data_IF_348177567297
#
_entry.id   IF_348177567297
#
_cell.length_a   1.000
_cell.length_b   1.000
_cell.length_c   1.000
_cell.angle_alpha   90.00
_cell.angle_beta   90.00
_cell.angle_gamma   90.00
#
_symmetry.space_group_name_H-M   'P 1'
#
loop_
_entity.id
_entity.type
_entity.pdbx_description
1 polymer ?
#
# COMPACT_ATOMS: atom_id res chain seq x y z
N UNK A 1 -8.44 14.91 -3.43
CA UNK A 1 -7.13 15.39 -3.89
C UNK A 1 -6.69 13.90 -3.98
N UNK A 2 -5.78 13.41 -4.72
CA UNK A 2 -5.22 12.02 -5.14
C UNK A 2 -3.42 11.79 -4.00
N UNK A 3 -3.37 11.13 -3.02
CA UNK A 3 -2.17 11.60 -2.51
C UNK A 3 -1.11 10.54 -3.04
N UNK A 4 -0.35 10.48 -4.10
CA UNK A 4 0.73 9.22 -4.58
C UNK A 4 1.50 8.38 -3.16
N UNK A 5 1.20 7.50 -3.05
CA UNK A 5 2.22 6.64 -2.07
C UNK A 5 3.30 5.84 -3.26
N UNK A 6 4.39 6.97 -3.00
CA UNK A 6 5.87 6.23 -3.81
C UNK A 6 6.39 5.45 -2.94
N UNK A 7 6.28 4.08 -3.65
CA UNK A 7 7.11 2.86 -3.17
C UNK A 7 8.04 2.66 -4.26
N UNK A 8 9.56 3.35 -3.62
CA UNK A 8 10.63 2.90 -4.59
C UNK A 8 11.11 1.60 -4.19
N UNK A 9 10.71 0.52 -5.26
CA UNK A 9 10.70 -0.70 -5.15
C UNK A 9 12.35 -1.12 -5.02
N UNK A 10 12.23 -2.00 -4.52
CA UNK A 10 13.63 -2.88 -3.94
C UNK A 10 13.21 -3.83 -3.02
N UNK A 11 13.94 -5.39 -2.44
CA UNK A 11 14.00 -6.19 -1.87
C UNK A 11 13.11 -6.12 -0.49
N UNK A 12 12.30 -6.39 0.17
CA UNK A 12 11.69 -5.59 1.11
C UNK A 12 11.59 -4.47 1.34
N UNK A 13 11.56 -3.88 0.18
CA UNK A 13 11.33 -2.29 0.20
C UNK A 13 10.08 -1.89 0.80
N UNK A 14 9.73 -0.67 1.44
CA UNK A 14 8.54 -0.38 2.18
C UNK A 14 8.35 1.25 1.98
N UNK A 15 6.76 1.58 1.79
CA UNK A 15 7.25 2.80 1.26
C UNK A 15 7.29 3.83 2.34
N UNK A 16 7.27 5.32 2.54
CA UNK A 16 6.75 5.97 3.82
C UNK A 16 5.54 5.41 4.20
N UNK A 17 5.34 6.35 5.44
CA UNK A 17 4.09 6.01 6.32
C UNK A 17 2.92 7.19 5.49
N UNK A 18 1.69 6.78 5.02
CA UNK A 18 1.15 7.95 4.69
C UNK A 18 0.14 8.12 5.58
N UNK A 19 -0.88 9.17 6.29
CA UNK A 19 -1.79 9.40 7.42
C UNK A 19 -3.00 9.60 6.54
N UNK A 20 -3.92 8.42 6.51
CA UNK A 20 -5.24 9.01 5.85
C UNK A 20 -6.51 9.02 6.50
N UNK A 21 -6.77 9.92 6.48
CA UNK A 21 -7.99 10.46 7.18
C UNK A 21 -9.51 10.12 6.72
N UNK A 22 -9.50 9.21 5.93
CA UNK A 22 -10.83 8.45 5.23
C UNK A 22 -10.81 6.81 5.43
N UNK A 23 -12.40 6.59 5.59
CA UNK A 23 -12.31 5.44 5.78
C UNK A 23 -12.58 4.25 4.52
N UNK A 24 -12.34 4.79 3.53
CA UNK A 24 -12.32 4.01 1.77
C UNK A 24 -11.46 4.81 1.41
N UNK A 25 -10.47 4.27 1.04
CA UNK A 25 -9.55 4.41 -0.23
C UNK A 25 -9.40 3.34 -1.26
N UNK A 26 -9.36 3.62 -2.57
CA UNK A 26 -8.89 3.06 -3.57
C UNK A 26 -7.56 3.04 -3.43
N UNK A 27 -7.05 1.96 -4.56
CA UNK A 27 -6.03 1.83 -3.98
C UNK A 27 -5.07 1.10 -5.28
N UNK A 28 -4.18 2.15 -6.19
CA UNK A 28 -3.85 1.77 -7.63
C UNK A 28 -2.22 1.09 -7.63
N UNK A 29 -2.05 -0.18 -7.97
CA UNK A 29 -0.54 -0.52 -8.15
C UNK A 29 -0.26 -0.30 -9.46
N UNK A 30 0.74 0.40 -9.99
CA UNK A 30 1.32 0.44 -11.26
C UNK A 30 2.80 -0.18 -11.61
N UNK A 31 3.27 -0.70 -12.09
CA UNK A 31 4.68 -0.62 -12.59
C UNK A 31 5.14 -2.39 -12.46
N UNK A 32 6.09 -2.72 -13.03
CA UNK A 32 6.33 -4.01 -13.46
C UNK A 32 6.49 -4.92 -11.69
N UNK A 33 5.49 -5.69 -11.30
CA UNK A 33 6.10 -6.75 -10.66
C UNK A 33 6.97 -7.61 -10.45
N UNK A 34 7.23 -8.23 -11.41
CA UNK A 34 8.13 -9.60 -11.57
C UNK A 34 7.68 -10.74 -10.69
N UNK A 35 8.62 -11.37 -10.05
CA UNK A 35 8.03 -11.97 -8.73
C UNK A 35 7.39 -11.68 -7.56
N UNK A 36 7.82 -10.39 -7.57
CA UNK A 36 6.51 -9.72 -6.15
C UNK A 36 5.44 -9.43 -6.21
N UNK A 37 4.94 -9.94 -4.67
CA UNK A 37 3.75 -9.36 -4.56
C UNK A 37 3.81 -7.76 -3.73
N UNK A 38 2.92 -6.78 -3.73
CA UNK A 38 2.97 -5.69 -3.16
C UNK A 38 1.49 -5.64 -1.91
N UNK A 39 1.85 -5.31 -0.57
CA UNK A 39 0.66 -5.17 -0.35
C UNK A 39 0.42 -4.03 0.91
N UNK A 40 -0.73 -3.78 1.65
CA UNK A 40 -0.83 -3.08 2.20
C UNK A 40 -0.37 -3.23 4.04
N UNK A 41 0.66 -2.51 4.87
CA UNK A 41 0.79 -2.63 6.11
C UNK A 41 -0.18 -1.66 6.81
N UNK A 42 -0.92 -1.64 8.07
CA UNK A 42 -1.28 -0.51 8.43
C UNK A 42 -0.65 -0.58 10.37
N UNK A 43 -0.44 0.60 10.64
CA UNK A 43 0.07 0.99 11.88
C UNK A 43 -0.93 0.61 13.10
N UNK A 44 -0.75 -0.30 14.15
CA UNK A 44 -1.43 -0.09 15.22
C UNK A 44 -1.28 0.80 15.97
N UNK A 45 -1.75 2.12 16.20
CA UNK A 45 -1.71 3.14 17.37
C UNK A 45 -1.65 2.46 18.60
N UNK A 46 -1.37 1.87 19.46
CA UNK A 46 -1.62 1.15 20.55
C UNK A 46 -0.85 0.38 21.35
N UNK A 47 0.01 0.19 19.98
CA UNK A 47 1.44 -1.24 19.85
C UNK A 47 2.25 -0.56 19.18
N UNK A 48 2.54 0.14 18.22
CA UNK A 48 3.56 0.72 16.85
C UNK A 48 4.02 -0.78 16.37
N UNK A 49 2.64 -1.61 16.35
CA UNK A 49 3.23 -2.56 15.20
C UNK A 49 2.28 -2.54 13.98
N UNK A 50 3.07 -2.79 12.77
CA UNK A 50 2.57 -3.07 11.64
C UNK A 50 1.86 -4.43 11.24
N UNK A 51 0.89 -4.31 10.74
CA UNK A 51 -0.16 -5.45 10.41
C UNK A 51 -0.69 -5.53 8.81
N UNK A 52 -0.89 -6.61 7.48
CA UNK A 52 -1.14 -6.89 6.32
C UNK A 52 -2.77 -6.02 6.55
N UNK A 53 -3.19 -5.28 6.00
CA UNK A 53 -4.10 -5.26 5.93
C UNK A 53 -5.43 -5.98 4.65
N UNK A 54 -6.33 -6.84 4.98
CA UNK A 54 -6.80 -7.32 4.32
C UNK A 54 -7.16 -7.81 3.35
N UNK A 55 -6.67 -8.44 2.26
CA UNK A 55 -7.31 -8.14 0.65
C UNK A 55 -6.15 -7.26 0.19
N UNK A 56 -5.59 -6.56 1.18
CA UNK A 56 -4.74 -5.36 0.22
C UNK A 56 -3.51 -5.77 -1.02
N UNK A 57 -3.32 -7.45 -1.25
CA UNK A 57 -1.62 -8.03 -1.73
C UNK A 57 -2.44 -8.15 -2.95
N UNK A 58 -1.14 -7.78 -4.08
CA UNK A 58 -1.37 -7.36 -4.98
C UNK A 58 -0.03 -8.39 -6.05
N UNK A 59 -0.19 -9.03 -7.09
CA UNK A 59 0.59 -9.56 -7.82
C UNK A 59 0.94 -9.00 -9.21
N UNK A 60 0.09 -8.01 -9.86
CA UNK A 60 0.07 -7.47 -11.15
C UNK A 60 -0.33 -6.48 -10.88
N UNK A 61 0.00 -5.00 -12.00
CA UNK A 61 -0.90 -4.27 -12.18
C UNK A 61 -2.30 -4.13 -12.34
N UNK A 62 -2.97 -3.78 -11.50
CA UNK A 62 -4.68 -4.00 -10.91
C UNK A 62 -4.85 -2.35 -10.06
N UNK A 63 -6.41 -2.25 -10.17
CA UNK A 63 -7.20 -1.55 -9.38
C UNK A 63 -7.34 -2.58 -8.49
N UNK A 64 -7.49 -2.11 -6.84
CA UNK A 64 -8.53 -2.72 -5.52
C UNK A 64 -8.94 -1.47 -4.72
N UNK A 65 -9.93 -1.65 -4.59
CA UNK A 65 -10.98 -0.92 -3.74
C UNK A 65 -10.65 -1.40 -2.67
N UNK A 66 -9.86 -1.11 -1.44
CA UNK A 66 -9.50 -1.13 0.18
C UNK A 66 -10.33 -0.48 1.08
N UNK A 67 -10.99 -1.12 1.90
CA UNK A 67 -11.92 -0.39 3.21
C UNK A 67 -10.53 -0.62 4.38
N UNK A 68 -10.11 0.86 4.72
CA UNK A 68 -9.60 1.16 5.84
C UNK A 68 -10.78 1.47 7.31
N UNK A 69 -10.78 1.13 7.86
CA UNK A 69 -11.72 0.77 8.82
C UNK A 69 -11.76 1.82 10.03
N UNK A 70 -11.75 3.11 10.03
CA UNK A 70 -11.67 4.41 10.54
C UNK A 70 -9.98 5.18 10.56
N UNK A 71 -9.16 5.23 9.24
CA UNK A 71 -8.28 5.83 8.89
C UNK A 71 -7.34 5.43 9.13
N UNK A 72 -5.96 6.06 9.59
CA UNK A 72 -4.81 5.62 9.87
C UNK A 72 -3.59 5.49 9.33
N UNK A 73 -2.81 5.46 9.51
CA UNK A 73 -1.33 5.15 8.91
C UNK A 73 -0.77 4.03 8.45
N UNK A 74 -0.90 3.75 7.26
CA UNK A 74 -0.44 3.16 5.96
C UNK A 74 0.80 2.92 5.37
N UNK A 75 1.50 2.06 5.22
CA UNK A 75 2.53 1.55 4.16
C UNK A 75 1.95 0.93 3.53
N UNK A 76 3.07 0.99 1.97
CA UNK A 76 3.05 -0.40 1.00
C UNK A 76 4.45 -1.22 1.41
N UNK A 77 4.10 -2.29 1.05
CA UNK A 77 5.77 -3.07 1.28
C UNK A 77 5.86 -4.47 0.16
N UNK A 78 6.68 -4.84 -0.11
CA UNK A 78 6.75 -5.81 -0.76
C UNK A 78 7.54 -6.94 0.11
N UNK A 79 6.63 -8.41 -0.71
CA UNK A 79 6.98 -9.71 -0.09
C UNK A 79 8.09 -10.45 -0.48
N UNK A 80 8.84 -9.91 -0.89
CA UNK A 80 10.56 -10.84 -1.09
C UNK A 80 11.61 -10.09 -1.43
N UNK A 81 12.56 -10.62 -1.27
CA UNK A 81 14.14 -10.13 -1.17
C UNK A 81 14.59 -10.25 -3.07
N UNK A 82 13.73 -10.45 -3.57
CA UNK A 82 14.22 -9.91 -4.89
C UNK A 82 14.37 -8.80 -6.20
N UNK A 83 14.77 -8.90 -7.21
CA UNK A 83 14.95 -7.66 -7.24
C UNK A 83 13.61 -7.02 -8.45
N UNK A 84 12.94 -6.87 -7.44
CA UNK A 84 11.65 -5.66 -7.85
C UNK A 84 12.11 -4.55 -8.57
N UNK A 85 12.00 -3.94 -9.85
CA UNK A 85 11.71 -3.07 -10.30
C UNK A 85 10.29 -2.12 -9.62
N UNK A 86 10.73 -1.09 -10.07
CA UNK A 86 10.01 0.86 -9.24
C UNK A 86 8.61 -0.06 -9.28
N UNK A 87 7.96 -0.05 -8.69
CA UNK A 87 6.54 0.05 -8.13
C UNK A 87 5.81 1.12 -7.49
N UNK A 88 5.15 1.88 -8.92
CA UNK A 88 4.08 3.11 -8.15
C UNK A 88 3.28 2.77 -7.31
N UNK A 89 2.70 3.07 -6.11
CA UNK A 89 1.03 3.12 -5.53
C UNK A 89 0.55 4.49 -4.85
N UNK A 90 -0.68 4.74 -6.13
CA UNK A 90 -1.46 5.56 -5.70
C UNK A 90 -2.48 5.40 -4.84
N UNK A 91 -2.80 6.25 -4.01
CA UNK A 91 -4.06 5.87 -3.54
C UNK A 91 -5.15 7.37 -3.86
N UNK A 92 -6.24 6.60 -4.29
CA UNK A 92 -7.60 8.03 -4.89
C UNK A 92 -8.48 7.65 -3.36
N UNK A 93 -9.04 9.15 -3.05
CA UNK A 93 -9.63 9.02 -1.85
C UNK A 93 -11.06 8.63 -2.57
N UNK A 94 -11.78 7.65 -1.97
CA UNK A 94 -13.38 8.29 -2.75
C UNK A 94 -13.85 9.31 -1.44
N UNK A 95 -14.27 10.21 -1.48
CA UNK A 95 -15.12 11.05 -0.62
C UNK A 95 -16.63 10.57 -0.63
N UNK A 96 -16.85 10.38 0.80
CA UNK A 96 -18.29 10.46 0.76
C UNK A 96 -18.50 11.41 2.16
#
# INVERSE_FOLDING_TARGET
MIEPLLLNAGAGAQSDPLSLKTNNAIIYFDGPFGSEEVYLERLNPFNGQWSEVTGSRFSATTEKEIKLYKGGVIRAKTTNNGSAPSITVTIAHIYE
#
